data_IF_644281147931
#
_entry.id   IF_644281147931
#
_cell.length_a   1.000
_cell.length_b   1.000
_cell.length_c   1.000
_cell.angle_alpha   90.00
_cell.angle_beta   90.00
_cell.angle_gamma   90.00
#
_symmetry.space_group_name_H-M   'P 1'
#
loop_
_entity.id
_entity.type
_entity.pdbx_description
1 polymer ?
#
# COMPACT_ATOMS: atom_id res chain seq x y z
N UNK A 1 -6.18 -6.60 1.68
CA UNK A 1 -6.55 -5.26 2.32
C UNK A 1 -5.38 -4.58 0.96
N UNK A 2 -3.95 -4.93 1.04
CA UNK A 2 -2.80 -4.54 0.22
C UNK A 2 -3.42 -4.69 -1.08
N UNK A 3 -4.11 -5.25 -1.63
CA UNK A 3 -4.33 -5.47 -3.47
C UNK A 3 -5.22 -4.33 -3.51
N UNK A 4 -6.36 -4.53 -2.53
CA UNK A 4 -7.80 -3.91 -2.80
C UNK A 4 -7.63 -2.31 -2.95
N UNK A 5 -6.44 -1.45 -2.08
CA UNK A 5 -5.70 -0.37 -2.12
C UNK A 5 -5.06 -0.02 -3.61
N UNK A 6 -4.29 -1.37 -3.96
CA UNK A 6 -3.47 -1.09 -5.33
C UNK A 6 -4.37 -0.81 -6.27
N UNK A 7 -5.03 -1.77 -6.53
CA UNK A 7 -6.00 -1.97 -7.58
C UNK A 7 -7.03 -0.67 -8.13
N UNK A 8 -6.98 0.24 -6.57
CA UNK A 8 -8.16 1.35 -6.88
C UNK A 8 -9.63 1.34 -6.32
N UNK A 9 -9.47 0.01 -6.11
CA UNK A 9 -11.03 -0.48 -5.35
C UNK A 9 -11.36 0.13 -4.10
N UNK A 10 -10.95 0.07 -3.13
CA UNK A 10 -10.19 0.91 -1.89
C UNK A 10 -9.76 2.08 -1.49
N UNK A 11 -9.56 2.59 -0.45
CA UNK A 11 -9.05 3.64 0.37
C UNK A 11 -9.04 3.62 1.81
N UNK A 12 -8.10 4.23 2.04
CA UNK A 12 -7.68 4.24 3.81
C UNK A 12 -8.41 5.53 4.13
N UNK A 13 -8.34 6.09 5.70
CA UNK A 13 -8.88 7.06 6.30
C UNK A 13 -7.20 8.03 5.83
N UNK A 14 -6.04 7.87 5.99
CA UNK A 14 -5.25 8.30 5.39
C UNK A 14 -4.03 7.78 4.67
N UNK A 15 -2.89 8.38 3.62
CA UNK A 15 -2.47 7.33 2.53
C UNK A 15 -0.97 7.96 2.95
N UNK A 16 0.07 7.07 2.26
CA UNK A 16 1.57 7.87 2.32
C UNK A 16 1.75 8.03 0.94
N UNK A 17 2.01 9.75 1.14
CA UNK A 17 2.54 10.76 0.22
C UNK A 17 4.11 10.61 0.01
N UNK A 18 4.70 11.41 -0.85
CA UNK A 18 5.86 11.62 -1.27
C UNK A 18 7.12 12.08 -0.01
N UNK A 19 7.54 11.67 0.06
CA UNK A 19 9.17 11.46 1.11
C UNK A 19 8.32 11.00 2.73
N UNK A 20 7.48 9.83 2.47
CA UNK A 20 6.75 9.08 3.45
C UNK A 20 6.38 10.05 4.22
N UNK A 21 5.43 10.91 3.59
CA UNK A 21 4.38 12.05 4.48
C UNK A 21 3.06 11.60 4.53
N UNK A 22 2.29 10.99 5.56
CA UNK A 22 1.31 11.01 6.06
C UNK A 22 0.48 12.11 5.51
N UNK A 23 -1.01 11.41 4.66
CA UNK A 23 -1.61 12.34 4.08
C UNK A 23 -3.07 12.12 4.56
N UNK A 24 -4.11 13.13 4.86
CA UNK A 24 -5.40 12.99 5.00
C UNK A 24 -5.73 11.98 3.49
N UNK A 25 -6.62 11.21 3.28
CA UNK A 25 -7.43 10.67 2.12
C UNK A 25 -8.50 10.24 1.98
N UNK A 26 -9.39 9.60 3.04
CA UNK A 26 -11.28 9.51 3.57
C UNK A 26 -11.54 10.29 4.36
N UNK A 27 -10.25 10.57 5.33
CA UNK A 27 -10.03 12.01 6.51
C UNK A 27 -9.83 13.13 5.88
N UNK A 28 -10.86 13.76 6.54
CA UNK A 28 -9.76 15.59 6.27
C UNK A 28 -9.36 16.08 7.24
N UNK A 29 -9.35 15.56 8.25
CA UNK A 29 -8.10 16.05 9.28
C UNK A 29 -8.73 15.41 10.63
N UNK A 30 -7.37 15.06 11.45
CA UNK A 30 -7.51 14.45 12.83
C UNK A 30 -6.78 15.13 13.87
N UNK A 31 -6.88 14.81 15.14
CA UNK A 31 -6.42 15.53 16.59
C UNK A 31 -5.80 14.54 17.31
N UNK A 32 -5.35 14.74 17.72
CA UNK A 32 -4.67 13.76 19.10
C UNK A 32 -5.31 14.38 20.70
N UNK A 33 -5.78 13.96 20.76
CA UNK A 33 -6.81 14.61 22.58
C UNK A 33 -5.71 14.58 23.72
N UNK A 34 -5.09 13.44 23.56
CA UNK A 34 -4.09 12.61 24.63
C UNK A 34 -3.44 11.41 23.96
N UNK A 35 -2.79 11.09 25.04
CA UNK A 35 -1.67 9.65 24.54
C UNK A 35 -2.62 8.82 23.89
N UNK A 36 -3.99 8.26 24.21
CA UNK A 36 -4.38 7.37 23.89
C UNK A 36 -5.63 7.51 22.77
N UNK A 37 -6.03 8.80 22.80
CA UNK A 37 -7.36 8.94 22.32
C UNK A 37 -7.18 10.01 21.25
N UNK A 38 -7.66 9.87 19.78
CA UNK A 38 -7.18 10.66 18.56
C UNK A 38 -8.84 10.49 18.07
N UNK A 39 -9.45 11.77 17.70
CA UNK A 39 -10.28 12.44 16.60
C UNK A 39 -10.18 12.63 15.24
N UNK A 40 -11.03 11.50 14.23
CA UNK A 40 -10.67 11.72 13.24
C UNK A 40 -11.92 12.05 12.12
N UNK A 41 -11.67 13.34 11.65
CA UNK A 41 -12.87 14.00 11.12
C UNK A 41 -12.67 13.49 9.63
N UNK A 42 -14.08 12.88 9.48
CA UNK A 42 -14.05 12.44 7.60
C UNK A 42 -14.75 13.46 6.92
N UNK A 43 -13.68 12.65 5.71
CA UNK A 43 -14.57 13.82 4.92
C UNK A 43 -15.79 13.64 4.28
N UNK A 44 -16.74 14.44 3.97
CA UNK A 44 -18.25 14.66 3.94
C UNK A 44 -18.50 14.12 2.05
N UNK A 45 -19.16 13.67 2.11
CA UNK A 45 -19.82 13.33 0.75
C UNK A 45 -19.25 12.23 -0.01
N UNK A 46 -18.24 11.40 0.59
CA UNK A 46 -17.93 9.84 0.34
C UNK A 46 -18.94 8.98 0.40
N UNK A 47 -18.94 8.25 -0.61
CA UNK A 47 -19.79 7.20 -1.31
C UNK A 47 -19.41 6.23 -1.06
N UNK A 48 -19.41 4.80 -0.73
CA UNK A 48 -18.81 3.24 -1.42
C UNK A 48 -19.66 3.11 -2.59
N UNK A 49 -19.16 2.17 -3.21
CA UNK A 49 -19.15 1.77 -5.12
C UNK A 49 -20.88 1.24 -4.80
N UNK A 50 -21.76 1.40 -3.71
CA UNK A 50 -22.85 0.72 -4.17
C UNK A 50 -23.99 1.77 -4.08
N UNK A 51 -23.24 3.33 -3.80
CA UNK A 51 -23.80 4.01 -3.64
C UNK A 51 -24.56 4.34 -1.92
N UNK A 52 -23.71 3.85 -1.18
CA UNK A 52 -24.18 3.86 0.21
C UNK A 52 -23.05 4.83 0.87
N UNK A 53 -23.32 6.12 1.96
CA UNK A 53 -22.79 7.44 2.42
C UNK A 53 -22.02 6.96 3.48
N UNK A 54 -20.80 6.99 3.22
CA UNK A 54 -19.59 6.69 4.37
C UNK A 54 -19.69 7.14 5.66
N UNK A 55 -20.02 6.72 6.45
CA UNK A 55 -20.89 7.48 7.89
C UNK A 55 -19.87 6.82 9.23
N UNK A 56 -19.47 7.52 10.30
CA UNK A 56 -18.60 7.20 10.97
C UNK A 56 -18.80 5.84 11.73
N UNK A 57 -19.72 5.26 11.75
CA UNK A 57 -20.26 3.75 11.92
C UNK A 57 -19.62 2.80 11.30
N UNK A 58 -20.31 2.60 9.98
CA UNK A 58 -19.00 2.18 9.13
C UNK A 58 -17.95 2.34 9.01
N UNK A 59 -17.28 3.50 8.96
CA UNK A 59 -15.65 3.26 9.50
C UNK A 59 -15.13 2.11 10.46
N UNK A 60 -15.97 2.62 11.74
CA UNK A 60 -15.71 1.82 12.85
C UNK A 60 -16.18 0.11 12.81
N UNK A 61 -16.40 0.08 11.81
CA UNK A 61 -16.95 -1.54 11.70
C UNK A 61 -16.21 -2.15 10.73
N UNK A 62 -15.36 -1.12 10.16
CA UNK A 62 -14.12 -1.40 9.10
C UNK A 62 -13.47 -1.94 9.98
N UNK A 63 -13.08 -1.05 10.84
CA UNK A 63 -11.98 -0.79 11.66
C UNK A 63 -12.03 -2.05 12.67
N UNK A 64 -12.98 -2.27 13.33
CA UNK A 64 -12.88 -3.02 14.01
C UNK A 64 -12.66 -4.64 13.15
N UNK A 65 -13.26 -4.75 12.52
CA UNK A 65 -13.26 -6.18 11.34
C UNK A 65 -11.46 -6.52 10.98
N UNK A 66 -10.85 -5.15 10.61
CA UNK A 66 -9.53 -5.12 10.18
C UNK A 66 -8.47 -6.14 11.61
N UNK A 67 -9.15 -5.64 12.69
CA UNK A 67 -8.27 -5.51 14.62
C UNK A 67 -9.41 -7.27 14.57
N UNK A 68 -9.86 -7.96 13.84
CA UNK A 68 -10.30 -9.18 14.35
C UNK A 68 -9.42 -10.12 12.83
N UNK A 69 -9.53 -9.48 11.99
CA UNK A 69 -8.79 -10.22 11.08
C UNK A 69 -7.34 -10.34 10.51
N UNK A 70 -6.23 -9.17 11.57
CA UNK A 70 -5.32 -8.63 10.98
C UNK A 70 -4.25 -8.69 12.64
N UNK A 71 -3.43 -10.02 13.00
CA UNK A 71 -2.95 -9.46 14.15
C UNK A 71 -2.27 -8.23 14.29
N UNK A 72 -1.24 -7.30 13.31
CA UNK A 72 -0.94 -6.30 13.41
C UNK A 72 -1.31 -5.07 13.68
N UNK A 73 -2.81 -5.24 13.21
CA UNK A 73 -3.85 -4.17 13.62
C UNK A 73 -5.06 -4.76 14.87
N UNK A 74 -4.44 -6.09 15.61
CA UNK A 74 -5.24 -6.27 17.22
C UNK A 74 -5.31 -5.25 17.69
N UNK A 75 -5.00 -4.10 18.01
CA UNK A 75 -5.34 -3.15 18.68
C UNK A 75 -6.24 -2.31 18.59
N UNK A 76 -6.79 -2.09 17.07
CA UNK A 76 -8.29 -1.81 16.62
C UNK A 76 -9.60 -2.72 17.10
N UNK A 77 -8.72 -3.90 17.60
CA UNK A 77 -10.32 -4.88 17.76
C UNK A 77 -10.44 -4.34 19.44
N UNK A 78 -9.23 -4.28 20.55
CA UNK A 78 -9.53 -3.35 21.64
C UNK A 78 -9.80 -2.14 21.88
N UNK A 79 -9.75 -1.18 20.79
CA UNK A 79 -10.49 0.24 21.34
C UNK A 79 -11.68 0.16 21.13
N UNK A 80 -11.98 1.49 21.86
CA UNK A 80 -12.91 2.06 22.34
C UNK A 80 -13.42 2.86 21.22
N UNK A 81 -14.35 2.79 20.55
CA UNK A 81 -14.78 3.93 19.42
C UNK A 81 -16.33 4.81 19.76
N UNK A 82 -16.25 6.31 19.51
CA UNK A 82 -17.34 6.73 19.76
C UNK A 82 -17.44 7.47 18.84
N UNK A 83 -18.98 7.85 18.23
CA UNK A 83 -18.59 8.56 16.71
C UNK A 83 -19.51 10.15 17.76
N UNK A 84 -18.68 11.17 17.05
CA UNK A 84 -19.13 12.64 17.52
C UNK A 84 -19.40 13.59 16.14
N UNK A 85 -20.52 13.46 15.64
CA UNK A 85 -21.10 14.27 14.58
C UNK A 85 -20.22 13.25 13.55
N UNK A 86 -19.49 14.13 12.56
CA UNK A 86 -19.23 13.56 11.17
C UNK A 86 -17.41 13.13 11.80
N UNK A 87 -17.08 12.40 12.62
CA UNK A 87 -15.70 12.36 13.38
C UNK A 87 -16.30 10.88 13.70
N UNK A 88 -14.94 9.92 13.88
CA UNK A 88 -14.66 9.01 14.61
C UNK A 88 -13.76 9.14 15.42
N UNK A 89 -13.88 9.28 17.04
CA UNK A 89 -12.94 9.24 18.21
C UNK A 89 -12.53 8.00 18.46
N UNK A 90 -11.35 7.43 18.59
CA UNK A 90 -10.58 6.37 18.85
C UNK A 90 -9.36 6.36 19.69
N UNK A 91 -10.12 5.63 21.01
CA UNK A 91 -9.26 5.39 22.57
C UNK A 91 -8.59 4.01 22.51
N UNK A 92 -7.26 4.08 22.37
CA UNK A 92 -6.44 2.50 22.12
C UNK A 92 -6.10 2.48 23.88
N UNK A 93 -5.84 1.07 24.16
CA UNK A 93 -5.70 0.50 25.16
C UNK A 93 -4.35 0.94 25.85
N UNK A 94 -3.42 1.87 24.55
CA UNK A 94 -2.14 1.81 25.09
C UNK A 94 -1.39 3.19 24.21
N UNK A 95 -0.93 4.26 24.67
CA UNK A 95 -0.27 4.64 23.97
C UNK A 95 0.47 4.57 22.76
N UNK A 96 -0.43 5.12 21.80
CA UNK A 96 0.08 4.97 19.90
C UNK A 96 -0.02 5.88 19.20
N UNK A 97 1.37 6.39 19.21
CA UNK A 97 2.04 7.53 18.56
C UNK A 97 1.95 7.32 17.19
N UNK A 98 1.78 6.06 16.27
CA UNK A 98 2.00 5.76 15.07
C UNK A 98 1.08 5.50 14.52
N UNK A 99 -0.79 5.45 15.18
CA UNK A 99 -2.13 5.52 14.81
C UNK A 99 -1.99 5.88 13.70
N UNK A 100 -2.07 6.91 13.07
CA UNK A 100 -2.01 7.81 12.05
C UNK A 100 -1.31 6.97 10.75
N UNK A 101 -0.29 6.71 10.99
CA UNK A 101 0.92 5.39 9.98
C UNK A 101 0.18 4.48 10.05
N UNK A 102 -0.30 3.27 10.79
CA UNK A 102 -1.33 2.35 11.03
C UNK A 102 -2.50 2.47 10.08
N UNK A 103 -3.47 3.77 10.35
CA UNK A 103 -4.37 3.83 9.75
C UNK A 103 -3.89 4.46 7.89
N UNK A 104 -3.44 4.55 7.86
CA UNK A 104 -2.58 5.18 6.35
C UNK A 104 -2.02 3.52 5.42
N UNK A 105 -1.94 2.35 6.20
CA UNK A 105 -1.71 1.10 5.85
C UNK A 105 -2.59 0.11 5.43
N UNK A 106 -2.15 0.00 3.77
CA UNK A 106 -3.23 -0.56 3.38
C UNK A 106 -4.29 -1.76 3.96
N UNK A 107 -4.14 -2.33 4.90
CA UNK A 107 -4.76 -3.37 5.91
C UNK A 107 -5.99 -2.83 6.58
N UNK A 108 -5.87 -1.12 6.62
CA UNK A 108 -6.96 -0.50 6.81
C UNK A 108 -8.01 0.04 6.38
N UNK A 109 -7.85 -0.45 4.85
CA UNK A 109 -8.76 -0.08 4.06
C UNK A 109 -10.36 0.09 4.50
N UNK A 110 -11.05 1.06 4.26
CA UNK A 110 -12.88 1.07 4.61
C UNK A 110 -13.30 0.49 3.63
N UNK A 111 -14.13 -0.77 4.30
CA UNK A 111 -14.96 -1.57 3.62
C UNK A 111 -16.49 -1.02 4.31
N UNK A 112 -17.62 -1.07 3.17
CA UNK A 112 -19.17 -1.21 3.76
C UNK A 112 -19.16 -2.80 4.23
N UNK A 113 -18.67 -3.15 5.50
CA UNK A 113 -18.61 -4.35 6.20
C UNK A 113 -20.58 -5.46 6.00
N UNK A 114 -21.37 -4.12 6.20
CA UNK A 114 -22.88 -4.71 6.83
C UNK A 114 -23.59 -5.49 5.39
N UNK A 115 -22.45 -4.86 3.50
CA UNK A 115 -23.44 -5.46 2.26
C UNK A 115 -21.97 -5.95 1.38
N UNK A 116 -20.98 -5.89 2.01
CA UNK A 116 -20.12 -7.08 1.73
C UNK A 116 -20.43 -8.58 2.03
N UNK A 117 -20.16 -9.11 1.06
CA UNK A 117 -20.86 -10.86 0.70
C UNK A 117 -19.15 -11.10 0.46
N UNK A 118 -18.44 -10.82 -0.44
CA UNK A 118 -17.56 -11.26 -0.23
C UNK A 118 -16.41 -10.19 -0.56
N UNK A 119 -15.40 -10.19 0.50
CA UNK A 119 -14.34 -9.11 1.14
C UNK A 119 -13.51 -9.43 0.11
N UNK A 120 -13.18 -10.74 -0.54
CA UNK A 120 -11.68 -10.71 -1.44
C UNK A 120 -11.97 -10.71 -2.75
N UNK A 121 -13.58 -11.03 -3.48
CA UNK A 121 -13.77 -10.99 -4.99
C UNK A 121 -14.77 -9.67 -5.35
N UNK A 122 -15.06 -9.68 -4.29
CA UNK A 122 -16.47 -8.31 -4.80
C UNK A 122 -16.55 -7.05 -3.13
N UNK A 123 -15.66 -6.48 -3.03
CA UNK A 123 -15.71 -5.79 -1.67
C UNK A 123 -16.41 -4.48 -2.04
N UNK A 124 -17.40 -3.89 -0.93
CA UNK A 124 -18.09 -2.63 -1.45
C UNK A 124 -16.98 -1.36 -0.60
N UNK A 125 -16.32 -0.95 -1.42
CA UNK A 125 -15.19 0.42 -0.58
C UNK A 125 -15.44 1.64 -1.55
N UNK A 126 -14.63 2.43 -1.24
CA UNK A 126 -14.46 4.02 -1.71
C UNK A 126 -14.10 4.14 -2.56
N UNK A 127 -13.22 3.45 -3.79
CA UNK A 127 -12.28 3.81 -4.61
C UNK A 127 -12.51 3.94 -5.70
N UNK A 128 -12.07 4.32 -7.13
CA UNK A 128 -12.82 4.88 -8.39
C UNK A 128 -13.25 4.02 -9.54
N UNK A 129 -12.34 2.27 -8.72
CA UNK A 129 -12.74 1.38 -9.52
C UNK A 129 -13.44 0.05 -8.71
N UNK A 130 -14.29 -0.42 -9.09
CA UNK A 130 -14.58 -2.01 -8.57
C UNK A 130 -14.21 -3.26 -9.08
N UNK A 131 -14.53 -4.27 -8.35
CA UNK A 131 -13.69 -5.35 -8.75
C UNK A 131 -14.67 -6.10 -9.29
N UNK A 132 -14.75 -6.57 -10.66
CA UNK A 132 -15.47 -7.51 -11.22
C UNK A 132 -15.00 -8.92 -11.38
N UNK A 133 -13.64 -9.11 -11.42
CA UNK A 133 -13.39 -10.06 -11.14
C UNK A 133 -11.93 -10.28 -10.96
N UNK A 134 -11.99 -11.51 -9.49
CA UNK A 134 -10.46 -11.85 -8.95
C UNK A 134 -10.40 -13.39 -9.01
N UNK A 135 -9.12 -13.69 -9.82
CA UNK A 135 -8.26 -15.14 -9.69
C UNK A 135 -7.37 -14.97 -8.99
N UNK A 136 -7.55 -15.15 -7.71
CA UNK A 136 -5.77 -15.13 -7.10
C UNK A 136 -4.50 -15.49 -7.52
N UNK A 137 -3.24 -14.89 -7.95
CA UNK A 137 -2.08 -14.69 -8.32
C UNK A 137 -2.44 -15.05 -10.11
N UNK A 138 -2.92 -14.86 -10.49
CA UNK A 138 -3.61 -14.66 -11.97
C UNK A 138 -4.14 -13.53 -12.42
N UNK A 139 -5.30 -12.76 -12.05
CA UNK A 139 -5.79 -11.58 -12.98
C UNK A 139 -7.01 -11.21 -11.88
N UNK A 140 -7.07 -9.69 -11.97
CA UNK A 140 -8.05 -9.25 -11.57
C UNK A 140 -8.40 -7.60 -12.02
N UNK A 141 -9.52 -7.85 -12.34
CA UNK A 141 -10.45 -7.15 -13.25
C UNK A 141 -11.45 -6.29 -12.95
N UNK A 142 -10.94 -4.64 -12.93
CA UNK A 142 -11.95 -4.09 -12.06
C UNK A 142 -12.45 -2.75 -13.18
N UNK A 143 -13.76 -2.73 -13.20
CA UNK A 143 -14.79 -1.18 -13.86
C UNK A 143 -14.96 -0.63 -13.24
N UNK A 144 -14.81 0.91 -13.76
CA UNK A 144 -14.87 2.18 -12.93
C UNK A 144 -16.29 2.22 -12.72
N UNK A 145 -15.95 3.02 -11.37
CA UNK A 145 -17.12 3.25 -10.45
C UNK A 145 -17.62 4.85 -10.52
N UNK A 146 -18.67 4.56 -11.36
CA UNK A 146 -19.68 5.69 -11.75
C UNK A 146 -20.19 6.56 -10.38
N UNK A 147 -19.88 5.99 -9.36
CA UNK A 147 -20.30 6.92 -8.02
C UNK A 147 -18.80 6.79 -7.34
N UNK A 148 -18.22 7.26 -8.17
CA UNK A 148 -16.52 7.87 -7.24
C UNK A 148 -16.71 9.04 -6.88
N UNK A 149 -16.95 9.25 -5.49
CA UNK A 149 -16.34 10.69 -4.76
C UNK A 149 -15.64 11.42 -4.86
N UNK A 150 -14.25 11.43 -5.63
CA UNK A 150 -13.09 11.97 -6.04
C UNK A 150 -13.37 12.48 -7.14
N UNK A 151 -14.25 12.66 -7.84
CA UNK A 151 -14.36 12.96 -9.75
C UNK A 151 -13.96 12.08 -10.11
N UNK A 152 -14.27 12.63 -11.59
CA UNK A 152 -13.94 11.76 -12.68
C UNK A 152 -13.24 10.60 -13.03
N UNK A 153 -13.65 9.35 -13.29
CA UNK A 153 -12.32 8.42 -13.75
C UNK A 153 -12.43 8.06 -14.93
N UNK A 154 -11.02 8.80 -15.51
CA UNK A 154 -11.05 9.11 -16.97
C UNK A 154 -11.27 7.40 -17.80
N UNK A 155 -10.18 6.43 -16.96
CA UNK A 155 -10.19 4.90 -17.66
C UNK A 155 -11.56 4.08 -17.62
N UNK A 156 -12.44 3.33 -18.44
CA UNK A 156 -13.58 2.57 -18.20
C UNK A 156 -12.96 1.27 -17.67
N UNK A 157 -12.01 0.98 -16.88
CA UNK A 157 -11.65 -0.41 -15.96
C UNK A 157 -10.15 -0.21 -16.32
N UNK A 158 -9.48 -1.27 -15.71
CA UNK A 158 -8.15 -1.33 -15.35
C UNK A 158 -7.98 -2.87 -15.32
N UNK A 159 -6.98 -3.54 -16.35
CA UNK A 159 -7.27 -5.07 -15.96
C UNK A 159 -5.61 -5.77 -14.84
N UNK A 160 -5.39 -6.42 -14.22
CA UNK A 160 -3.80 -6.43 -13.78
C UNK A 160 -3.76 -8.24 -14.01
N UNK A 161 -2.73 -8.31 -14.76
CA UNK A 161 -2.19 -9.74 -15.14
C UNK A 161 -0.68 -9.70 -14.39
N UNK A 162 -0.76 -10.79 -13.52
CA UNK A 162 0.05 -11.24 -13.06
C UNK A 162 1.29 -12.10 -13.88
N UNK A 163 2.90 -11.38 -14.49
CA UNK A 163 3.39 -11.89 -15.24
C UNK A 163 4.91 -12.15 -14.38
N UNK A 164 5.24 -13.85 -13.87
CA UNK A 164 5.98 -14.37 -12.94
C UNK A 164 7.51 -13.53 -13.89
N UNK A 165 7.90 -13.90 -15.27
CA UNK A 165 9.25 -14.23 -15.94
C UNK A 165 9.04 -12.41 -16.64
N UNK A 166 10.00 -12.13 -15.99
CA UNK A 166 10.36 -11.03 -16.53
C UNK A 166 10.98 -10.68 -17.90
N UNK A 167 11.48 -11.38 -18.85
CA UNK A 167 11.45 -11.12 -20.25
C UNK A 167 10.38 -11.41 -20.45
N UNK A 168 9.18 -12.18 -20.47
CA UNK A 168 7.61 -12.34 -20.37
C UNK A 168 7.13 -11.33 -20.70
N UNK A 169 7.32 -10.25 -19.28
CA UNK A 169 6.58 -8.85 -19.39
C UNK A 169 7.18 -8.61 -19.60
N UNK A 170 8.26 -7.73 -20.23
CA UNK A 170 9.18 -6.95 -21.08
C UNK A 170 8.62 -7.12 -22.76
N UNK A 171 8.47 -8.51 -23.12
CA UNK A 171 7.82 -8.62 -24.55
C UNK A 171 6.14 -8.44 -24.47
N UNK A 172 5.66 -9.06 -23.66
CA UNK A 172 4.13 -8.27 -23.33
C UNK A 172 3.76 -6.72 -23.46
N UNK A 173 4.89 -6.36 -23.16
CA UNK A 173 4.87 -4.49 -22.88
C UNK A 173 4.99 -3.95 -24.37
N UNK A 174 6.35 -4.38 -24.94
CA UNK A 174 6.95 -4.16 -26.54
C UNK A 174 5.70 -4.67 -27.41
N UNK A 175 5.30 -6.00 -27.11
CA UNK A 175 3.84 -6.50 -27.99
C UNK A 175 2.86 -5.87 -27.93
N UNK A 176 2.53 -4.45 -26.89
CA UNK A 176 1.49 -4.22 -26.95
C UNK A 176 0.13 -5.02 -26.40
N UNK A 177 0.47 -5.73 -25.73
CA UNK A 177 -0.24 -6.90 -24.92
C UNK A 177 -0.80 -5.85 -23.59
N UNK A 178 0.57 -5.02 -23.59
CA UNK A 178 -0.02 -5.03 -21.81
C UNK A 178 -0.17 -2.90 -22.21
N UNK A 179 -0.50 -2.08 -21.64
CA UNK A 179 0.00 -0.64 -21.23
C UNK A 179 1.05 -0.41 -20.48
N UNK A 180 1.02 -1.20 -19.31
CA UNK A 180 1.81 -1.15 -18.71
C UNK A 180 2.47 -1.84 -17.64
N UNK A 181 3.86 -2.01 -17.99
CA UNK A 181 4.41 -3.38 -16.77
C UNK A 181 4.95 -2.69 -15.51
N UNK A 182 5.44 -3.33 -14.86
CA UNK A 182 5.82 -3.14 -13.34
C UNK A 182 7.19 -3.54 -13.05
N UNK A 183 8.05 -3.23 -12.02
CA UNK A 183 8.95 -4.13 -11.72
C UNK A 183 9.71 -5.15 -12.47
N UNK A 184 10.18 -3.88 -13.62
CA UNK A 184 10.77 -4.38 -14.60
C UNK A 184 12.16 -5.03 -14.17
N UNK A 185 13.47 -5.75 -14.31
CA UNK A 185 14.77 -5.87 -14.35
C UNK A 185 15.58 -4.76 -14.98
N UNK A 186 16.53 -4.27 -14.31
CA UNK A 186 17.44 -3.21 -14.60
C UNK A 186 17.82 -3.18 -16.28
N UNK A 187 18.07 -4.56 -16.71
CA UNK A 187 18.36 -4.32 -18.14
C UNK A 187 17.36 -4.53 -19.19
N UNK A 188 15.55 -4.66 -18.94
CA UNK A 188 14.79 -4.70 -19.32
C UNK A 188 13.96 -3.34 -19.70
N UNK A 189 14.57 -2.09 -18.32
CA UNK A 189 13.88 -1.45 -18.33
C UNK A 189 15.06 0.13 -19.58
N UNK A 190 16.40 -0.67 -19.36
CA UNK A 190 17.29 0.33 -20.22
C UNK A 190 17.08 -0.26 -21.87
N UNK A 191 16.77 -1.50 -22.46
CA UNK A 191 16.47 -1.85 -24.10
C UNK A 191 14.91 -1.32 -23.74
N UNK A 192 13.55 -1.02 -23.09
CA UNK A 192 12.50 -0.51 -22.86
C UNK A 192 12.97 0.79 -23.35
N UNK A 193 14.03 1.90 -22.78
CA UNK A 193 14.17 2.92 -22.32
C UNK A 193 14.43 3.62 -24.42
N UNK A 194 15.11 2.21 -25.14
CA UNK A 194 15.73 2.86 -26.20
C UNK A 194 14.56 3.01 -27.26
N UNK A 195 13.36 2.42 -27.07
CA UNK A 195 12.15 2.63 -27.97
C UNK A 195 11.34 3.97 -28.17
N UNK A 196 11.02 4.36 -29.42
CA UNK A 196 10.62 5.75 -29.02
C UNK A 196 9.07 5.79 -28.59
N UNK A 197 8.00 4.62 -28.72
CA UNK A 197 6.89 4.29 -28.31
C UNK A 197 6.72 4.22 -26.78
N UNK A 198 7.97 4.21 -25.66
CA UNK A 198 7.95 3.47 -24.87
C UNK A 198 8.06 4.37 -23.62
N UNK A 199 7.96 4.33 -22.60
CA UNK A 199 8.78 5.66 -21.50
C UNK A 199 8.97 4.64 -20.43
N UNK A 200 10.19 4.83 -19.76
CA UNK A 200 10.58 4.17 -18.44
C UNK A 200 10.50 5.28 -17.15
N UNK A 201 9.92 5.08 -16.45
CA UNK A 201 9.72 5.76 -15.40
C UNK A 201 10.37 4.94 -14.29
N UNK A 202 11.36 5.28 -13.36
CA UNK A 202 11.88 5.33 -12.27
C UNK A 202 11.48 5.67 -11.12
N UNK A 203 10.69 4.93 -10.30
CA UNK A 203 10.74 6.31 -9.09
C UNK A 203 11.20 5.15 -7.74
N UNK A 204 12.17 6.03 -7.01
CA UNK A 204 12.84 5.99 -5.70
C UNK A 204 12.14 5.40 -4.80
N UNK A 205 11.72 3.99 -4.23
CA UNK A 205 11.36 3.64 -3.04
C UNK A 205 11.92 3.19 -1.79
N UNK A 206 11.18 3.69 -0.94
CA UNK A 206 12.21 3.26 0.50
C UNK A 206 12.04 2.32 1.29
N UNK A 207 12.28 1.02 0.01
CA UNK A 207 12.79 -0.12 0.27
C UNK A 207 14.30 -0.33 0.17
N UNK A 208 14.62 -1.35 1.89
CA UNK A 208 16.11 -1.40 1.83
C UNK A 208 15.84 -2.95 1.88
N UNK A 209 17.02 -3.79 1.13
CA UNK A 209 17.18 -4.94 1.36
C UNK A 209 17.73 -5.25 2.35
N UNK A 210 17.71 -6.36 2.78
CA UNK A 210 18.61 -6.52 4.23
C UNK A 210 18.80 -8.04 3.93
N UNK A 211 19.80 -8.43 4.56
CA UNK A 211 20.56 -9.93 4.59
C UNK A 211 20.41 -10.34 6.37
N UNK A 212 19.86 -11.28 6.31
CA UNK A 212 19.73 -11.97 7.80
C UNK A 212 20.42 -13.13 7.99
N UNK A 213 21.20 -13.53 9.08
CA UNK A 213 22.09 -14.25 9.52
C UNK A 213 21.37 -15.19 10.42
N UNK A 214 21.35 -16.67 9.94
CA UNK A 214 20.47 -17.45 11.06
C UNK A 214 21.67 -17.85 12.15
N UNK A 215 21.10 -17.38 12.93
CA UNK A 215 22.13 -17.16 14.34
C UNK A 215 22.34 -18.65 15.16
N UNK A 216 21.29 -19.67 15.02
CA UNK A 216 21.48 -20.80 14.94
C UNK A 216 22.30 -21.87 14.22
N UNK A 217 22.85 -21.29 12.98
CA UNK A 217 23.74 -21.84 12.34
C UNK A 217 24.77 -20.72 11.99
N UNK A 218 24.74 -19.67 12.00
CA UNK A 218 26.03 -19.00 11.86
C UNK A 218 26.35 -18.38 13.49
N UNK A 219 26.99 -19.46 14.17
CA UNK A 219 27.24 -18.92 15.75
C UNK A 219 28.31 -18.12 15.66
N UNK A 220 29.45 -18.31 15.33
CA UNK A 220 30.53 -17.48 14.76
C UNK A 220 30.27 -16.18 14.59
N UNK A 221 30.40 -15.16 15.42
CA UNK A 221 30.96 -13.81 15.03
C UNK A 221 31.20 -13.42 13.89
N UNK A 222 32.82 -13.71 13.98
CA UNK A 222 33.90 -13.46 13.16
C UNK A 222 33.93 -13.90 11.92
N UNK A 223 32.54 -14.97 11.56
CA UNK A 223 32.19 -15.28 9.86
C UNK A 223 31.33 -14.27 9.61
N UNK A 224 30.53 -14.28 10.32
CA UNK A 224 29.86 -13.07 10.09
C UNK A 224 29.98 -11.66 9.77
N UNK A 225 30.61 -11.26 10.54
CA UNK A 225 31.62 -10.00 10.59
C UNK A 225 32.32 -10.07 9.05
N UNK A 226 33.07 -11.08 8.65
CA UNK A 226 33.68 -11.07 7.67
C UNK A 226 32.83 -11.28 6.08
N UNK A 227 31.80 -11.58 6.19
CA UNK A 227 30.97 -11.89 5.33
C UNK A 227 30.49 -10.37 5.09
N UNK A 228 29.77 -9.58 6.13
CA UNK A 228 29.63 -8.19 5.67
C UNK A 228 30.58 -7.47 5.14
N UNK A 229 32.09 -7.39 5.96
CA UNK A 229 32.82 -6.52 5.22
C UNK A 229 33.35 -7.19 3.78
N UNK A 230 32.69 -8.27 3.12
CA UNK A 230 33.73 -9.06 1.87
C UNK A 230 32.14 -8.44 0.62
N UNK A 231 31.07 -7.88 1.37
CA UNK A 231 29.99 -7.34 0.31
C UNK A 231 30.37 -5.97 0.35
N UNK A 232 30.73 -5.65 -1.45
CA UNK A 232 30.86 -4.19 -1.76
C UNK A 232 29.76 -3.63 -2.36
N UNK A 233 28.86 -3.34 -0.89
CA UNK A 233 26.79 -2.55 -1.06
C UNK A 233 27.45 -1.51 -2.47
N UNK A 234 28.55 -0.90 -2.49
CA UNK A 234 28.77 0.46 -3.83
C UNK A 234 29.05 -0.60 -5.21
N UNK A 235 29.94 -1.33 -5.17
CA UNK A 235 29.80 -1.99 -6.28
C UNK A 235 28.54 -2.90 -6.31
N UNK A 236 27.78 -3.61 -5.68
CA UNK A 236 26.41 -3.93 -6.08
C UNK A 236 25.32 -2.87 -7.22
N UNK A 237 25.14 -1.75 -6.35
CA UNK A 237 24.52 -0.56 -6.46
C UNK A 237 25.05 0.15 -7.91
N UNK A 238 26.27 0.21 -8.09
CA UNK A 238 26.73 1.15 -9.33
C UNK A 238 26.59 0.02 -10.46
N UNK A 239 27.85 -1.38 -10.20
CA UNK A 239 28.22 -2.06 -11.32
C UNK A 239 26.96 -2.86 -11.62
N UNK A 240 26.61 -3.75 -10.72
CA UNK A 240 25.20 -5.04 -10.93
C UNK A 240 24.10 -4.47 -11.37
N UNK A 241 23.39 -3.35 -10.12
CA UNK A 241 22.42 -2.81 -10.56
C UNK A 241 21.96 -1.46 -11.19
N UNK A 242 23.34 -1.38 -12.19
CA UNK A 242 23.64 -0.16 -12.73
C UNK A 242 23.43 1.52 -11.93
N UNK A 243 23.18 1.52 -10.56
CA UNK A 243 22.17 2.47 -10.00
C UNK A 243 21.24 3.09 -9.51
N UNK A 244 20.39 1.96 -10.11
CA UNK A 244 18.90 1.50 -10.03
C UNK A 244 19.03 1.17 -8.10
N UNK A 245 19.59 1.50 -7.13
CA UNK A 245 19.61 1.24 -5.80
C UNK A 245 21.38 1.98 -5.24
N UNK A 246 21.18 2.54 -4.08
CA UNK A 246 22.01 3.09 -3.09
C UNK A 246 22.75 2.20 -2.34
N UNK A 247 24.02 1.84 -2.00
CA UNK A 247 24.50 1.42 -0.90
C UNK A 247 23.27 1.46 0.49
N UNK A 248 22.69 1.34 1.35
CA UNK A 248 22.19 1.11 2.48
C UNK A 248 23.53 0.90 3.49
N UNK A 249 23.07 1.99 5.05
CA UNK A 249 23.71 1.40 5.99
C UNK A 249 23.25 1.72 7.61
N UNK A 250 21.85 1.83 6.60
CA UNK A 250 20.66 1.37 8.25
C UNK A 250 19.67 0.87 7.90
N UNK A 251 18.62 0.08 8.52
CA UNK A 251 17.74 -0.19 7.65
C UNK A 251 16.31 0.44 7.56
N UNK A 252 16.55 1.37 7.27
CA UNK A 252 15.87 2.84 7.01
C UNK A 252 16.87 3.51 5.78
N UNK A 253 16.10 4.01 4.98
CA UNK A 253 16.60 4.70 3.70
C UNK A 253 17.50 5.86 4.35
N UNK A 254 18.57 6.32 3.69
CA UNK A 254 19.54 7.41 4.51
C UNK A 254 18.84 8.64 4.17
N UNK A 255 17.99 8.97 3.21
CA UNK A 255 16.69 10.30 2.67
C UNK A 255 15.66 10.19 3.97
N UNK A 256 15.48 9.35 4.77
CA UNK A 256 14.36 9.12 5.56
C UNK A 256 14.88 9.74 7.28
N UNK A 257 13.16 10.53 7.37
CA UNK A 257 13.19 10.66 8.81
C UNK A 257 13.96 9.48 9.70
N UNK A 258 14.16 8.10 9.43
CA UNK A 258 14.50 7.44 10.29
C UNK A 258 15.98 6.70 9.83
N UNK A 259 16.76 7.18 8.72
CA UNK A 259 17.74 6.98 8.57
C UNK A 259 18.98 7.39 8.83
#
# INVERSE_FOLDING_TARGET
GWYIVRYGVGETLFKVGDGLKIEPWLAEKFEKIDDLTWKIMLKKNVTFSNGEAMTPQKVIDSLKRVGDMNERAGFLKTAVYTVDGDAVVIKTEKPRLTLINDLADPYATIIDVANTKDFEKAPIATGPFVMASYESNKKAVMKKNPKYWGGEVKSDGVEYTKVTDANALAMSLQGGEVDIAQDLTVDAAENIAKKDNLVVKRVAQPRVYQMYFNLNKMQDKAVREAIMYGVNKKDIGEKLMKGAVSAAYSAFPDDSAYG
#
